data_IF_885714418822
#
_entry.id   IF_885714418822
#
_cell.length_a   1.000
_cell.length_b   1.000
_cell.length_c   1.000
_cell.angle_alpha   90.00
_cell.angle_beta   90.00
_cell.angle_gamma   90.00
#
_symmetry.space_group_name_H-M   'P 1'
#
loop_
_entity.id
_entity.type
_entity.pdbx_description
1 polymer ?
#
# COMPACT_ATOMS: atom_id res chain seq x y z
N UNK A 1 -12.62 -6.52 0.31
CA UNK A 1 -13.17 -5.62 -0.64
C UNK A 1 -14.35 -5.92 -1.09
N UNK A 2 -15.57 -5.04 -1.14
CA UNK A 2 -16.48 -5.37 -1.94
C UNK A 2 -16.67 -4.92 -3.12
N UNK A 3 -17.39 -5.97 -4.11
CA UNK A 3 -17.43 -6.24 -5.93
C UNK A 3 -18.37 -6.63 -5.73
N UNK A 4 -19.02 -6.02 -7.39
CA UNK A 4 -20.61 -5.94 -7.58
C UNK A 4 -20.34 -6.67 -9.37
N UNK A 5 -20.34 -8.04 -9.60
CA UNK A 5 -20.55 -8.70 -10.72
C UNK A 5 -21.77 -9.85 -11.33
N UNK A 6 -21.83 -9.38 -12.62
CA UNK A 6 -23.01 -9.82 -13.53
C UNK A 6 -22.71 -11.65 -13.35
N UNK A 7 -23.78 -12.33 -12.63
CA UNK A 7 -23.76 -13.73 -12.58
C UNK A 7 -24.95 -14.47 -13.50
N UNK A 8 -24.84 -15.15 -14.04
CA UNK A 8 -26.28 -15.92 -14.63
C UNK A 8 -27.28 -16.86 -13.99
N UNK A 9 -28.07 -16.74 -13.30
CA UNK A 9 -29.14 -16.70 -12.25
C UNK A 9 -29.74 -18.61 -13.22
N UNK A 10 -30.52 -19.17 -12.52
CA UNK A 10 -31.02 -20.94 -12.77
C UNK A 10 -31.82 -20.19 -14.51
N UNK A 11 -32.21 -19.42 -14.38
CA UNK A 11 -33.39 -19.07 -15.47
C UNK A 11 -32.41 -18.57 -16.66
N UNK A 12 -31.06 -18.42 -16.54
CA UNK A 12 -30.47 -17.30 -17.63
C UNK A 12 -29.97 -16.18 -17.94
N UNK A 13 -30.51 -15.83 -16.90
CA UNK A 13 -30.87 -14.34 -16.88
C UNK A 13 -29.41 -13.48 -16.46
N UNK A 14 -29.13 -12.99 -16.75
CA UNK A 14 -28.04 -12.00 -15.90
C UNK A 14 -28.12 -10.73 -14.70
N UNK A 15 -27.98 -11.60 -13.93
CA UNK A 15 -28.18 -10.85 -12.34
C UNK A 15 -27.01 -9.71 -12.26
N UNK A 16 -26.93 -9.25 -11.58
CA UNK A 16 -25.64 -8.44 -10.63
C UNK A 16 -25.79 -8.69 -8.73
N UNK A 17 -24.91 -9.03 -8.40
CA UNK A 17 -24.34 -9.97 -7.26
C UNK A 17 -23.08 -8.84 -6.55
N UNK A 18 -23.69 -9.09 -5.47
CA UNK A 18 -22.19 -8.37 -4.62
C UNK A 18 -21.59 -9.35 -3.87
N UNK A 19 -20.27 -9.07 -3.85
CA UNK A 19 -19.44 -10.23 -3.14
C UNK A 19 -18.35 -9.59 -2.85
N UNK A 20 -18.23 -10.21 -1.35
CA UNK A 20 -16.85 -9.36 -0.26
C UNK A 20 -15.62 -11.07 -0.83
N UNK A 21 -14.17 -10.05 -1.34
CA UNK A 21 -12.91 -10.62 -1.30
C UNK A 21 -12.32 -10.22 -0.37
N UNK A 22 -11.66 -11.35 0.36
CA UNK A 22 -10.65 -10.91 1.46
C UNK A 22 -9.23 -10.95 0.60
N UNK A 23 -8.36 -9.59 1.29
CA UNK A 23 -7.19 -9.50 0.78
C UNK A 23 -6.31 -9.44 1.84
N UNK A 24 -5.54 -10.59 2.53
CA UNK A 24 -4.61 -10.37 3.39
C UNK A 24 -3.40 -10.04 3.06
N UNK A 25 -2.99 -8.57 2.89
CA UNK A 25 -1.81 -7.81 2.72
C UNK A 25 -0.62 -8.25 3.30
N UNK A 26 0.37 -8.94 2.87
CA UNK A 26 1.51 -9.22 3.64
C UNK A 26 1.98 -8.29 3.70
N UNK A 27 3.20 -7.93 4.66
CA UNK A 27 4.66 -7.07 5.01
C UNK A 27 5.26 -7.17 4.14
N UNK A 28 5.97 -6.09 3.28
CA UNK A 28 6.82 -5.71 2.26
C UNK A 28 6.42 -6.02 1.11
N UNK A 29 4.92 -6.13 0.74
CA UNK A 29 4.68 -6.04 -0.34
C UNK A 29 4.65 -4.67 -1.38
N UNK A 30 5.23 -4.58 -2.05
CA UNK A 30 5.24 -3.46 -3.20
C UNK A 30 4.18 -3.23 -3.99
N UNK A 31 4.67 -1.62 -4.12
CA UNK A 31 3.50 -1.14 -5.43
C UNK A 31 3.50 -2.24 -6.84
N UNK A 32 2.83 -2.41 -7.19
CA UNK A 32 2.39 -3.34 -8.47
C UNK A 32 2.24 -4.89 -7.97
N UNK A 33 2.47 -5.11 -7.10
CA UNK A 33 2.07 -6.43 -6.24
C UNK A 33 0.45 -6.96 -6.90
N UNK A 34 0.47 -8.38 -7.82
CA UNK A 34 -0.54 -8.69 -7.96
C UNK A 34 -1.46 -9.40 -7.23
N UNK A 35 -2.65 -9.28 -6.71
CA UNK A 35 -3.37 -10.23 -6.30
C UNK A 35 -4.54 -11.23 -7.22
N UNK A 36 -4.78 -12.34 -7.62
CA UNK A 36 -5.79 -12.59 -8.58
C UNK A 36 -6.54 -13.56 -8.17
N UNK A 37 -8.02 -13.07 -8.13
CA UNK A 37 -9.06 -14.07 -8.05
C UNK A 37 -10.03 -14.69 -9.14
N UNK A 38 -9.54 -15.82 -9.90
CA UNK A 38 -9.98 -16.75 -11.01
C UNK A 38 -11.36 -16.29 -11.12
N UNK A 39 -11.55 -16.02 -11.99
CA UNK A 39 -13.28 -16.20 -12.34
C UNK A 39 -14.28 -15.47 -11.63
N UNK A 40 -13.54 -14.47 -11.54
CA UNK A 40 -14.39 -13.44 -10.58
C UNK A 40 -14.74 -12.14 -10.88
N UNK A 41 -14.84 -12.30 -12.25
CA UNK A 41 -15.03 -10.95 -13.35
C UNK A 41 -16.74 -11.38 -13.81
N UNK A 42 -17.26 -10.19 -14.45
CA UNK A 42 -18.28 -10.54 -15.05
C UNK A 42 -18.78 -11.88 -15.61
N UNK A 43 -19.67 -12.50 -15.88
CA UNK A 43 -20.52 -13.93 -16.61
C UNK A 43 -20.40 -13.80 -17.69
N UNK A 44 -20.58 -14.24 -18.94
CA UNK A 44 -21.78 -13.83 -19.85
C UNK A 44 -22.18 -15.51 -20.51
N UNK A 45 -22.82 -15.47 -21.27
CA UNK A 45 -23.41 -16.91 -21.65
C UNK A 45 -22.68 -17.71 -22.39
N UNK A 46 -22.20 -18.65 -22.08
CA UNK A 46 -21.22 -19.46 -23.30
C UNK A 46 -20.03 -19.25 -22.43
N UNK A 47 -19.51 -18.59 -21.92
CA UNK A 47 -17.96 -17.93 -21.93
C UNK A 47 -17.34 -18.05 -20.40
N UNK A 48 -16.46 -18.77 -19.82
CA UNK A 48 -15.77 -18.58 -18.48
C UNK A 48 -16.11 -17.37 -18.26
N UNK A 49 -16.00 -17.04 -17.04
CA UNK A 49 -15.66 -15.58 -16.15
C UNK A 49 -14.15 -15.12 -16.47
N UNK A 50 -13.84 -13.97 -16.55
CA UNK A 50 -12.28 -13.54 -16.76
C UNK A 50 -11.85 -13.45 -14.83
N UNK A 51 -10.65 -13.30 -14.73
CA UNK A 51 -10.39 -13.06 -13.92
C UNK A 51 -10.22 -11.74 -12.84
N UNK A 52 -10.24 -11.92 -11.76
CA UNK A 52 -10.10 -10.19 -11.01
C UNK A 52 -8.66 -9.85 -10.48
N UNK A 53 -8.13 -8.94 -11.01
CA UNK A 53 -6.56 -8.47 -10.81
C UNK A 53 -7.06 -7.52 -9.49
N UNK A 54 -6.69 -7.42 -8.63
CA UNK A 54 -6.02 -6.48 -7.80
C UNK A 54 -4.83 -5.97 -7.99
N UNK A 55 -4.58 -4.62 -7.90
CA UNK A 55 -2.75 -4.34 -8.14
C UNK A 55 -2.53 -3.45 -6.60
N UNK A 56 -1.43 -3.68 -5.60
CA UNK A 56 -1.11 -3.33 -4.57
C UNK A 56 -0.97 -2.18 -5.36
N UNK A 57 -1.25 -0.47 -4.33
CA UNK A 57 -0.87 0.49 -4.45
C UNK A 57 -0.07 1.57 -3.38
N UNK A 58 0.74 2.27 -3.17
CA UNK A 58 1.17 2.66 -1.90
C UNK A 58 0.21 4.39 -2.09
N UNK A 59 0.00 4.54 -1.05
CA UNK A 59 -0.81 5.53 -0.60
C UNK A 59 0.10 6.61 -0.04
N UNK A 60 0.47 8.23 -0.31
CA UNK A 60 1.21 8.96 -0.10
C UNK A 60 0.97 9.47 1.63
N UNK A 61 2.20 8.77 2.21
CA UNK A 61 2.31 9.33 3.87
C UNK A 61 2.66 10.52 3.80
N UNK A 62 2.38 11.65 4.95
CA UNK A 62 2.89 12.85 5.35
C UNK A 62 4.26 12.95 6.09
N UNK A 63 4.91 12.14 5.92
CA UNK A 63 6.20 12.27 6.82
C UNK A 63 6.81 11.34 6.43
N UNK A 64 6.79 10.19 5.83
CA UNK A 64 7.74 8.85 5.12
C UNK A 64 7.43 8.44 3.72
N UNK A 65 8.52 8.39 2.39
CA UNK A 65 7.95 8.24 1.25
C UNK A 65 8.82 6.71 1.14
N UNK A 66 8.20 6.21 0.99
CA UNK A 66 9.10 4.58 0.43
C UNK A 66 9.69 4.78 -0.78
N UNK A 67 10.96 4.14 -0.16
CA UNK A 67 12.07 4.10 -1.72
C UNK A 67 12.61 2.44 -1.30
N UNK A 68 11.58 1.59 -2.37
CA UNK A 68 11.95 0.06 -1.89
C UNK A 68 11.63 -0.49 -0.68
N UNK A 69 12.56 -0.46 -0.03
CA UNK A 69 12.93 -1.42 1.48
C UNK A 69 12.98 -0.46 2.32
N UNK A 70 13.20 0.78 1.81
CA UNK A 70 13.65 1.90 2.77
C UNK A 70 12.63 2.71 3.24
N UNK A 71 12.54 3.59 4.09
CA UNK A 71 11.68 4.62 4.50
C UNK A 71 12.37 5.71 4.33
N UNK A 72 12.17 7.01 3.78
CA UNK A 72 13.18 7.94 3.65
C UNK A 72 12.26 9.25 3.99
N UNK A 73 12.70 10.17 4.74
CA UNK A 73 12.30 11.37 5.52
C UNK A 73 13.33 12.41 4.62
N UNK A 74 12.85 13.92 4.63
CA UNK A 74 13.21 15.02 4.37
C UNK A 74 12.95 15.84 5.71
N UNK A 75 14.01 15.99 6.42
CA UNK A 75 14.05 17.22 7.55
C UNK A 75 15.26 18.32 6.91
N UNK A 76 14.25 19.54 7.17
CA UNK A 76 15.09 20.64 7.32
C UNK A 76 15.66 20.97 8.78
N UNK A 77 16.70 21.18 9.02
CA UNK A 77 17.77 21.46 10.34
C UNK A 77 17.96 22.55 9.77
N UNK A 78 18.26 23.87 10.66
CA UNK A 78 18.98 25.06 10.87
C UNK A 78 20.71 24.97 10.04
N UNK A 79 21.14 25.94 9.82
CA UNK A 79 22.86 26.05 10.14
C UNK A 79 23.48 25.70 11.16
N UNK A 80 22.75 26.17 12.24
CA UNK A 80 23.30 26.32 13.47
C UNK A 80 23.26 24.63 14.13
N UNK A 81 22.14 24.41 13.82
CA UNK A 81 22.17 23.00 14.08
C UNK A 81 23.24 22.05 13.51
N UNK A 82 23.13 22.05 12.15
CA UNK A 82 23.99 21.41 11.11
C UNK A 82 26.04 21.64 11.91
N UNK A 83 26.02 22.70 12.63
CA UNK A 83 27.25 23.00 12.91
C UNK A 83 27.66 22.58 14.88
N UNK A 84 26.62 22.56 15.55
CA UNK A 84 26.59 22.51 16.98
C UNK A 84 26.46 21.33 16.98
N UNK A 85 25.63 20.36 16.17
CA UNK A 85 24.91 19.38 16.89
C UNK A 85 23.54 19.42 16.90
N UNK A 86 22.73 18.68 16.43
CA UNK A 86 21.14 18.50 17.52
C UNK A 86 20.89 16.87 17.41
N UNK A 87 20.63 16.51 17.88
CA UNK A 87 19.22 15.20 18.55
C UNK A 87 18.41 15.33 17.23
N UNK A 88 17.75 14.88 16.24
CA UNK A 88 16.27 14.73 15.81
C UNK A 88 15.62 13.92 16.31
N UNK A 89 14.32 14.07 17.46
CA UNK A 89 13.40 12.98 17.59
C UNK A 89 12.50 12.42 16.28
N UNK A 90 12.00 11.32 15.86
CA UNK A 90 11.47 10.73 14.85
C UNK A 90 10.17 9.54 15.48
N UNK A 91 8.95 9.63 14.87
CA UNK A 91 8.16 8.57 15.25
C UNK A 91 8.41 7.36 14.32
N UNK A 92 8.48 6.35 14.75
CA UNK A 92 8.67 5.61 13.78
C UNK A 92 7.42 4.81 13.57
N UNK A 93 7.13 4.01 12.03
CA UNK A 93 5.52 3.92 11.82
C UNK A 93 5.11 2.54 12.50
N UNK A 94 5.68 1.89 13.30
CA UNK A 94 5.07 1.02 14.70
C UNK A 94 5.21 2.09 16.20
N UNK A 95 5.41 3.27 15.87
CA UNK A 95 5.19 4.22 16.93
C UNK A 95 6.70 4.24 18.43
N UNK A 96 7.52 3.33 17.42
CA UNK A 96 8.54 4.08 18.66
C UNK A 96 9.27 5.30 18.00
N UNK A 97 9.82 5.61 19.61
CA UNK A 97 10.51 7.35 19.50
C UNK A 97 12.10 6.76 18.98
N UNK A 98 12.63 7.42 17.95
CA UNK A 98 13.84 7.47 17.02
C UNK A 98 14.50 8.78 17.69
N UNK A 99 15.64 8.60 18.34
CA UNK A 99 16.61 9.42 18.31
C UNK A 99 17.71 9.55 17.66
N UNK A 100 17.85 10.35 16.12
CA UNK A 100 18.86 10.97 15.82
C UNK A 100 20.20 11.86 16.00
N UNK A 101 21.26 11.56 16.63
CA UNK A 101 22.27 12.32 16.48
C UNK A 101 22.46 13.20 15.38
N UNK A 102 22.84 13.82 15.20
CA UNK A 102 23.47 14.67 14.31
C UNK A 102 24.81 15.07 14.71
N UNK A 103 26.08 14.42 14.38
CA UNK A 103 27.36 14.64 14.77
C UNK A 103 27.73 16.51 13.86
N UNK A 104 28.43 17.15 14.33
CA UNK A 104 28.85 18.15 13.70
C UNK A 104 30.23 17.98 12.98
N UNK A 105 30.30 18.56 12.25
CA UNK A 105 31.48 18.86 10.99
C UNK A 105 32.60 19.05 11.72
N UNK A 106 32.92 19.63 13.28
CA UNK A 106 34.28 19.87 13.52
C UNK A 106 34.70 18.61 14.55
N UNK A 107 33.94 17.78 14.35
CA UNK A 107 34.50 16.68 15.32
C UNK A 107 35.58 15.28 14.49
#
# INVERSE_FOLDING_TARGET
MKISRSVLDEHSKLTTVEEILAIHIKPGWKKGTRITFPEKGNQEPGVTPRDLIFIVDEKPHAVFKRDGNDLVIHKRISLLDALTGKTIKLATLDGRDLRIPIKDYAS
#
